data_IF_545127100942
#
_entry.id   IF_545127100942
#
_cell.length_a   1.000
_cell.length_b   1.000
_cell.length_c   1.000
_cell.angle_alpha   90.00
_cell.angle_beta   90.00
_cell.angle_gamma   90.00
#
_symmetry.space_group_name_H-M   'P 1'
#
loop_
_entity.id
_entity.type
_entity.pdbx_description
1 polymer ?
#
# COMPACT_ATOMS: atom_id res chain seq x y z
N UNK A 1 -21.19 11.23 27.17
CA UNK A 1 -21.04 10.33 25.82
C UNK A 1 -19.79 10.87 25.06
N UNK A 2 -18.59 11.38 25.25
CA UNK A 2 -17.84 11.81 24.58
C UNK A 2 -16.72 10.82 24.15
N UNK A 3 -16.72 10.67 23.45
CA UNK A 3 -15.53 9.29 22.56
C UNK A 3 -15.45 8.50 21.40
N UNK A 4 -16.46 8.79 20.36
CA UNK A 4 -16.22 8.28 19.43
C UNK A 4 -15.62 9.13 17.98
N UNK A 5 -15.95 10.63 18.07
CA UNK A 5 -15.74 11.18 17.11
C UNK A 5 -13.71 11.90 17.33
N UNK A 6 -13.32 11.83 18.18
CA UNK A 6 -12.33 12.38 18.98
C UNK A 6 -11.19 10.87 18.82
N UNK A 7 -11.90 10.06 18.97
CA UNK A 7 -10.64 8.72 18.00
C UNK A 7 -10.73 8.66 16.76
N UNK A 8 -11.65 9.02 15.97
CA UNK A 8 -11.67 8.60 14.44
C UNK A 8 -10.81 9.80 13.56
N UNK A 9 -10.13 11.06 14.35
CA UNK A 9 -10.05 12.21 13.68
C UNK A 9 -8.40 11.58 14.10
N UNK A 10 -7.36 11.35 14.86
CA UNK A 10 -6.09 10.76 15.18
C UNK A 10 -6.16 9.82 14.22
N UNK A 11 -6.99 8.59 14.38
CA UNK A 11 -6.77 7.43 13.38
C UNK A 11 -6.60 7.58 11.91
N UNK A 12 -7.73 8.40 11.74
CA UNK A 12 -8.06 8.86 10.04
C UNK A 12 -5.95 9.66 9.82
N UNK A 13 -6.00 10.30 10.69
CA UNK A 13 -4.05 11.00 10.51
C UNK A 13 -3.39 10.64 10.81
N UNK A 14 -3.19 9.15 11.36
CA UNK A 14 -2.37 8.37 11.45
C UNK A 14 -2.21 7.72 10.45
N UNK A 15 -3.39 7.11 9.93
CA UNK A 15 -3.62 5.98 8.84
C UNK A 15 -2.55 6.98 7.44
N UNK A 16 -2.74 8.31 7.30
CA UNK A 16 -2.25 8.80 6.52
C UNK A 16 -0.67 9.37 6.25
N UNK A 17 -0.42 9.49 7.67
CA UNK A 17 0.72 9.97 8.46
C UNK A 17 1.44 8.48 8.18
N UNK A 18 1.65 7.09 8.35
CA UNK A 18 2.51 6.02 8.17
C UNK A 18 2.58 5.99 6.76
N UNK A 19 2.91 7.01 5.91
CA UNK A 19 3.93 6.51 4.77
C UNK A 19 5.68 6.36 5.10
N UNK A 20 5.82 5.55 5.55
CA UNK A 20 7.46 5.78 6.05
C UNK A 20 8.27 5.12 4.07
N UNK A 21 8.91 5.86 4.11
CA UNK A 21 9.86 5.50 2.48
C UNK A 21 9.95 3.88 2.73
N UNK A 22 9.33 2.83 2.37
CA UNK A 22 9.72 1.65 1.56
C UNK A 22 11.11 1.66 1.31
N UNK A 23 11.95 0.96 1.40
CA UNK A 23 12.94 0.68 0.87
C UNK A 23 12.63 -0.50 -0.55
N UNK A 24 13.58 0.03 -1.84
CA UNK A 24 13.35 -0.92 -2.85
C UNK A 24 13.80 -2.34 -2.83
N UNK A 25 13.21 -3.08 -1.55
CA UNK A 25 13.46 -4.39 -1.46
C UNK A 25 13.39 -5.00 -2.64
N UNK A 26 12.01 -5.51 -3.16
CA UNK A 26 12.32 -6.48 -4.24
C UNK A 26 13.12 -5.72 -5.55
N UNK A 27 13.52 -4.75 -5.76
CA UNK A 27 14.50 -4.21 -6.83
C UNK A 27 16.43 -5.03 -6.41
N UNK A 28 16.50 -4.58 -4.61
CA UNK A 28 17.79 -4.77 -4.04
C UNK A 28 17.83 -6.41 -4.24
N UNK A 29 16.55 -6.99 -4.12
CA UNK A 29 16.39 -8.62 -4.19
C UNK A 29 17.21 -9.08 -5.56
N UNK A 30 16.48 -8.65 -6.74
CA UNK A 30 17.18 -9.08 -7.78
C UNK A 30 18.64 -8.22 -8.11
N UNK A 31 18.54 -7.76 -7.84
CA UNK A 31 19.93 -6.90 -8.09
C UNK A 31 21.11 -7.51 -7.51
N UNK A 32 20.93 -8.06 -6.24
CA UNK A 32 21.67 -9.39 -5.74
C UNK A 32 21.70 -10.43 -5.99
N UNK A 33 20.59 -10.62 -6.41
CA UNK A 33 20.51 -12.35 -7.56
C UNK A 33 20.87 -12.31 -8.72
N UNK A 34 21.10 -11.14 -9.51
CA UNK A 34 21.47 -11.07 -10.80
C UNK A 34 23.62 -10.85 -10.55
N UNK A 35 23.78 -10.10 -9.52
CA UNK A 35 25.01 -9.85 -8.98
C UNK A 35 26.05 -11.20 -8.36
N UNK A 36 25.11 -12.21 -7.81
CA UNK A 36 25.66 -13.36 -7.31
C UNK A 36 25.56 -14.62 -8.80
N UNK A 37 24.55 -14.41 -9.62
CA UNK A 37 24.73 -15.30 -10.73
C UNK A 37 26.04 -14.79 -11.28
N UNK A 38 25.86 -13.74 -11.46
CA UNK A 38 27.41 -13.46 -12.69
C UNK A 38 28.85 -13.50 -11.76
N UNK A 39 28.53 -13.54 -10.22
CA UNK A 39 29.94 -14.16 -9.62
C UNK A 39 29.72 -15.74 -10.14
N UNK A 40 29.04 -16.24 -10.51
CA UNK A 40 28.82 -18.08 -11.08
C UNK A 40 28.23 -18.31 -9.84
N UNK A 41 27.90 -18.18 -8.69
CA UNK A 41 26.88 -18.82 -7.74
C UNK A 41 25.68 -19.76 -8.22
N UNK A 42 25.45 -20.72 -7.97
CA UNK A 42 24.00 -21.39 -8.07
C UNK A 42 22.95 -20.51 -7.96
N UNK A 43 21.75 -20.76 -8.48
CA UNK A 43 20.88 -19.52 -8.09
C UNK A 43 20.19 -19.50 -6.77
N UNK A 44 20.35 -21.17 -6.14
CA UNK A 44 19.37 -20.82 -4.75
C UNK A 44 20.33 -20.14 -3.81
N UNK A 45 22.21 -20.36 -4.43
CA UNK A 45 22.49 -19.75 -3.65
C UNK A 45 22.97 -18.18 -3.88
N UNK A 46 22.64 -17.77 -5.12
CA UNK A 46 22.54 -16.35 -5.59
C UNK A 46 20.88 -15.71 -4.66
N UNK A 47 20.22 -16.46 -4.13
CA UNK A 47 18.46 -16.10 -3.79
C UNK A 47 18.81 -16.32 -2.45
N UNK A 48 19.41 -17.16 -1.91
CA UNK A 48 19.68 -16.91 -0.24
C UNK A 48 20.77 -15.99 0.11
N UNK A 49 22.16 -15.47 -0.78
CA UNK A 49 22.49 -14.45 -0.28
C UNK A 49 21.97 -12.39 -0.62
N UNK A 50 20.70 -12.96 -1.74
CA UNK A 50 20.03 -11.75 -2.30
C UNK A 50 19.20 -11.82 -0.49
N UNK A 51 18.61 -12.89 -0.18
CA UNK A 51 17.58 -12.72 0.84
C UNK A 51 18.27 -12.51 1.87
N UNK A 52 19.82 -12.72 2.61
CA UNK A 52 20.59 -11.76 4.14
C UNK A 52 20.78 -9.88 3.33
N UNK A 53 21.10 -10.22 2.36
CA UNK A 53 21.45 -8.67 1.93
C UNK A 53 19.79 -7.35 2.18
N UNK A 54 19.15 -8.40 2.05
CA UNK A 54 17.50 -7.61 1.75
C UNK A 54 17.09 -7.94 3.30
N UNK A 55 17.47 -8.02 4.26
CA UNK A 55 17.10 -8.92 5.63
C UNK A 55 15.89 -9.38 5.49
N UNK A 56 15.36 -9.90 4.90
CA UNK A 56 14.40 -11.28 4.56
C UNK A 56 14.63 -12.42 4.96
N UNK A 57 13.87 -12.18 6.87
CA UNK A 57 13.88 -13.74 7.94
C UNK A 57 13.50 -14.70 7.13
N UNK A 58 12.68 -14.39 6.59
CA UNK A 58 11.41 -15.96 5.75
C UNK A 58 12.69 -16.09 4.98
N UNK A 59 12.81 -15.80 3.98
CA UNK A 59 13.67 -16.38 3.11
C UNK A 59 15.23 -17.06 3.29
N UNK A 60 15.47 -16.37 4.01
CA UNK A 60 17.07 -16.74 4.32
C UNK A 60 16.68 -17.76 5.87
N UNK A 61 15.54 -17.74 6.53
CA UNK A 61 15.64 -18.86 7.43
C UNK A 61 15.00 -20.33 6.21
N UNK A 62 14.45 -20.37 4.96
CA UNK A 62 14.21 -20.93 4.12
C UNK A 62 15.70 -21.45 3.56
N UNK A 63 16.30 -20.55 2.89
CA UNK A 63 17.82 -20.79 2.45
C UNK A 63 18.52 -22.03 3.40
N UNK A 64 18.40 -21.66 4.67
CA UNK A 64 19.51 -22.01 5.88
C UNK A 64 19.02 -23.57 6.06
N UNK A 65 17.32 -24.21 5.54
CA UNK A 65 16.44 -24.99 5.71
C UNK A 65 17.07 -25.97 4.59
N UNK A 66 18.05 -25.38 3.26
CA UNK A 66 18.17 -26.55 2.11
C UNK A 66 17.01 -26.67 1.50
N UNK A 67 16.27 -25.25 1.37
CA UNK A 67 15.26 -25.09 0.46
C UNK A 67 15.43 -24.52 -0.76
N UNK A 68 14.93 -25.32 -2.44
CA UNK A 68 15.22 -25.34 -3.55
C UNK A 68 15.17 -24.21 -3.90
N UNK A 69 15.75 -23.69 -5.11
CA UNK A 69 15.27 -22.25 -5.54
C UNK A 69 14.22 -22.12 -5.94
N UNK A 70 13.65 -22.99 -6.37
CA UNK A 70 12.25 -22.86 -6.98
C UNK A 70 11.05 -22.96 -5.46
N UNK A 71 11.35 -23.23 -4.63
CA UNK A 71 11.02 -23.10 -3.10
C UNK A 71 11.35 -21.62 -2.54
N UNK A 72 12.05 -21.18 -3.03
CA UNK A 72 12.88 -20.15 -2.80
C UNK A 72 11.93 -18.74 -3.38
N UNK A 73 11.96 -19.65 -4.63
CA UNK A 73 10.94 -18.34 -5.47
C UNK A 73 9.82 -18.12 -5.57
N UNK A 74 8.70 -19.26 -5.23
CA UNK A 74 7.43 -19.23 -4.48
C UNK A 74 7.21 -18.34 -3.12
N UNK A 75 7.80 -18.10 -2.44
CA UNK A 75 8.10 -17.41 -0.89
C UNK A 75 8.97 -15.84 -1.61
N UNK A 76 9.60 -15.93 -2.33
CA UNK A 76 9.97 -14.32 -2.16
C UNK A 76 8.72 -14.21 -3.52
N UNK A 77 8.24 -14.69 -4.21
CA UNK A 77 6.93 -14.19 -4.64
C UNK A 77 5.96 -13.39 -4.18
N UNK A 78 5.20 -14.45 -2.78
CA UNK A 78 4.37 -14.05 -1.52
C UNK A 78 5.19 -13.28 -1.14
N UNK A 79 6.17 -12.59 -0.98
CA UNK A 79 7.10 -11.31 -0.17
C UNK A 79 6.26 -10.17 -0.78
N UNK A 80 7.29 -10.48 -1.96
CA UNK A 80 7.16 -9.13 -3.06
C UNK A 80 5.70 -9.38 -4.09
N UNK A 81 4.84 -9.07 -3.76
CA UNK A 81 3.30 -9.08 -4.62
C UNK A 81 3.55 -8.69 -5.48
N UNK A 82 4.20 -7.32 -5.79
CA UNK A 82 4.15 -6.40 -6.57
C UNK A 82 4.88 -7.54 -7.84
N UNK A 83 5.81 -7.77 -7.95
CA UNK A 83 6.86 -8.62 -9.09
C UNK A 83 6.40 -10.32 -9.09
N UNK A 84 5.65 -10.41 -7.69
CA UNK A 84 5.66 -12.14 -7.60
C UNK A 84 5.39 -12.92 -8.97
N UNK A 85 4.57 -12.84 -9.22
CA UNK A 85 3.95 -13.99 -10.81
C UNK A 85 5.18 -13.45 -11.92
N UNK A 86 5.87 -11.97 -12.16
CA UNK A 86 6.89 -11.89 -12.48
C UNK A 86 8.24 -12.72 -12.09
N UNK A 87 8.55 -13.01 -10.88
CA UNK A 87 9.92 -13.23 -10.12
C UNK A 87 9.48 -14.76 -10.29
N UNK A 88 8.52 -15.08 -10.32
CA UNK A 88 8.14 -16.88 -9.62
C UNK A 88 8.44 -17.58 -11.55
N UNK A 89 8.14 -16.71 -12.58
CA UNK A 89 8.33 -17.18 -13.99
C UNK A 89 9.73 -16.93 -14.31
N UNK A 90 10.64 -15.70 -13.71
CA UNK A 90 11.77 -15.59 -13.86
C UNK A 90 12.74 -16.98 -13.23
N UNK A 91 12.44 -16.87 -11.93
CA UNK A 91 13.20 -17.95 -11.25
C UNK A 91 12.68 -19.99 -11.84
N UNK A 92 11.49 -19.94 -12.82
CA UNK A 92 11.61 -21.29 -13.38
C UNK A 92 12.12 -21.24 -14.83
N UNK A 93 12.11 -20.39 -15.43
CA UNK A 93 13.19 -19.50 -16.55
C UNK A 93 14.28 -20.04 -16.02
N UNK A 94 15.17 -19.38 -15.32
CA UNK A 94 16.27 -19.31 -14.49
C UNK A 94 16.90 -20.75 -14.51
N UNK A 95 15.85 -21.50 -13.60
CA UNK A 95 16.13 -23.29 -13.18
C UNK A 95 16.54 -23.94 -14.37
N UNK A 96 15.62 -23.42 -15.99
CA UNK A 96 15.88 -24.47 -17.62
C UNK A 96 17.12 -23.72 -17.78
N UNK A 97 17.68 -22.42 -17.70
CA UNK A 97 18.18 -21.70 -19.06
C UNK A 97 19.56 -21.62 -18.67
N UNK A 98 19.91 -21.30 -17.26
CA UNK A 98 21.41 -21.22 -16.62
C UNK A 98 22.04 -20.11 -16.87
N UNK A 99 22.80 -19.64 -17.91
CA UNK A 99 23.62 -18.34 -17.43
C UNK A 99 22.75 -17.32 -17.93
N UNK A 100 21.92 -17.40 -18.61
CA UNK A 100 21.14 -16.52 -19.37
C UNK A 100 20.63 -15.70 -17.87
N UNK A 101 20.25 -16.55 -16.71
CA UNK A 101 19.41 -16.05 -15.50
C UNK A 101 19.67 -14.32 -14.47
N UNK A 102 20.64 -14.11 -14.91
CA UNK A 102 21.70 -12.75 -14.38
C UNK A 102 20.74 -11.60 -14.76
N UNK A 103 20.72 -12.03 -16.39
CA UNK A 103 19.91 -10.48 -17.11
C UNK A 103 18.46 -10.55 -16.86
N UNK A 104 17.47 -11.76 -16.67
CA UNK A 104 16.45 -11.72 -16.43
C UNK A 104 16.02 -11.03 -14.96
N UNK A 105 17.20 -11.37 -14.09
CA UNK A 105 16.59 -10.56 -12.67
C UNK A 105 17.05 -9.13 -12.45
N UNK A 106 18.45 -8.90 -13.66
CA UNK A 106 18.29 -7.82 -13.52
C UNK A 106 17.17 -6.39 -14.48
N UNK A 107 16.38 -7.52 -15.57
CA UNK A 107 15.16 -7.05 -15.84
C UNK A 107 14.36 -6.58 -14.92
N UNK A 108 13.96 -7.76 -14.05
CA UNK A 108 12.80 -7.58 -12.99
C UNK A 108 13.16 -6.93 -12.08
N UNK A 109 14.53 -6.17 -11.87
CA UNK A 109 15.28 -5.48 -10.66
C UNK A 109 14.63 -4.26 -11.20
N UNK A 110 15.31 -3.76 -13.16
CA UNK A 110 14.30 -2.95 -13.21
C UNK A 110 13.20 -2.39 -13.49
N UNK A 111 12.04 -3.42 -13.48
CA UNK A 111 11.02 -3.61 -13.51
C UNK A 111 10.25 -3.14 -12.11
N UNK A 112 10.75 -3.58 -10.87
CA UNK A 112 10.60 -3.01 -9.64
C UNK A 112 10.76 -1.95 -9.39
N UNK A 113 12.34 -1.16 -9.63
CA UNK A 113 12.34 0.42 -9.54
C UNK A 113 11.18 0.88 -10.72
N UNK A 114 10.98 1.00 -11.52
CA UNK A 114 9.88 1.52 -12.32
C UNK A 114 8.29 1.60 -11.68
N UNK A 115 8.03 0.43 -11.22
CA UNK A 115 6.57 0.45 -10.19
C UNK A 115 7.09 1.16 -9.01
N UNK A 116 8.07 0.86 -8.50
CA UNK A 116 8.25 2.36 -7.17
C UNK A 116 7.82 3.39 -7.90
N UNK A 117 9.05 3.80 -8.41
CA UNK A 117 8.85 5.68 -8.97
C UNK A 117 7.33 5.64 -9.54
N UNK A 118 6.14 5.07 -10.38
CA UNK A 118 5.48 5.31 -10.65
C UNK A 118 4.07 5.41 -9.68
N UNK A 119 3.87 4.23 -8.17
CA UNK A 119 3.46 4.45 -7.37
C UNK A 119 4.36 5.63 -6.30
N UNK A 120 5.26 6.27 -6.29
CA UNK A 120 6.05 7.61 -5.70
C UNK A 120 4.85 8.82 -6.10
N UNK A 121 5.00 8.58 -7.30
CA UNK A 121 4.42 9.65 -8.40
C UNK A 121 2.85 9.92 -8.42
N UNK A 122 2.14 8.51 -8.67
CA UNK A 122 1.06 8.28 -8.03
C UNK A 122 0.49 9.00 -6.47
N UNK A 123 1.07 8.47 -6.00
CA UNK A 123 1.40 8.99 -4.20
C UNK A 123 1.67 10.64 -3.99
N UNK A 124 2.12 11.22 -4.87
CA UNK A 124 2.49 12.41 -5.02
C UNK A 124 1.75 13.44 -5.61
N UNK A 125 1.06 12.90 -6.53
CA UNK A 125 0.39 13.58 -7.62
C UNK A 125 -1.40 13.23 -6.82
N UNK A 126 -1.38 12.27 -6.13
CA UNK A 126 -2.52 12.40 -4.98
C UNK A 126 -2.80 12.92 -4.01
N UNK A 127 -1.66 13.34 -3.41
CA UNK A 127 -1.49 13.92 -2.60
C UNK A 127 -2.61 15.19 -2.04
N UNK A 128 -2.73 15.97 -2.98
CA UNK A 128 -3.73 16.94 -3.43
C UNK A 128 -4.89 16.85 -3.05
N UNK A 129 -5.54 15.29 -3.65
CA UNK A 129 -6.90 15.57 -3.73
C UNK A 129 -6.78 14.75 -2.16
N UNK A 130 -6.04 14.20 -1.77
CA UNK A 130 -6.40 12.89 0.05
C UNK A 130 -6.39 14.44 1.03
N UNK A 131 -5.37 15.44 0.90
CA UNK A 131 -5.52 16.78 1.40
C UNK A 131 -7.04 17.39 1.01
N UNK A 132 -7.79 17.48 0.06
CA UNK A 132 -9.04 18.09 -0.24
C UNK A 132 -9.97 16.99 0.79
N UNK A 133 -9.82 15.84 0.23
CA UNK A 133 -10.82 14.94 1.22
C UNK A 133 -11.11 15.03 2.91
N UNK A 134 -9.37 15.17 3.40
CA UNK A 134 -9.34 14.80 4.40
C UNK A 134 -9.89 16.47 5.17
N UNK A 135 -10.03 17.89 4.21
CA UNK A 135 -10.56 18.75 4.92
C UNK A 135 -12.17 18.68 4.56
N UNK A 136 -12.50 18.55 3.38
CA UNK A 136 -14.02 18.63 3.04
C UNK A 136 -14.68 17.10 3.62
N UNK A 137 -14.14 16.58 4.13
CA UNK A 137 -14.78 15.34 4.73
C UNK A 137 -14.89 15.53 6.45
N UNK A 138 -13.90 15.66 6.82
CA UNK A 138 -13.66 15.90 8.52
C UNK A 138 -14.26 17.25 8.84
N UNK A 139 -14.16 18.56 8.76
CA UNK A 139 -14.50 19.70 8.50
C UNK A 139 -16.21 19.73 9.03
N UNK A 140 -16.80 18.73 8.12
CA UNK A 140 -18.61 18.74 8.34
C UNK A 140 -18.54 17.61 9.64
N UNK A 141 -17.69 16.46 9.28
CA UNK A 141 -18.38 15.23 10.40
C UNK A 141 -17.85 16.34 11.54
N UNK A 142 -17.11 17.02 11.85
CA UNK A 142 -16.76 17.38 12.92
C UNK A 142 -17.73 18.88 13.92
N UNK A 143 -18.37 19.03 12.35
CA UNK A 143 -18.83 20.18 12.95
C UNK A 143 -20.22 19.57 13.03
N UNK A 144 -20.90 18.67 12.48
CA UNK A 144 -22.21 17.66 13.03
C UNK A 144 -22.34 17.14 14.14
N UNK A 145 -21.06 16.18 14.57
CA UNK A 145 -20.46 16.13 15.64
C UNK A 145 -20.78 16.69 16.78
N UNK A 146 -20.47 17.88 17.18
CA UNK A 146 -20.45 18.98 17.78
C UNK A 146 -21.66 18.98 17.87
N UNK A 147 -22.62 19.85 16.95
CA UNK A 147 -23.81 20.19 16.92
C UNK A 147 -24.80 19.26 17.51
N UNK A 148 -24.40 18.06 17.08
CA UNK A 148 -25.59 17.03 17.83
C UNK A 148 -25.25 16.96 19.03
N UNK A 149 -23.57 16.67 19.56
CA UNK A 149 -23.59 16.81 21.05
C UNK A 149 -23.97 17.74 21.88
N UNK A 150 -24.16 19.27 21.38
CA UNK A 150 -24.87 20.40 22.08
C UNK A 150 -25.93 20.39 22.08
N UNK A 151 -26.51 19.62 21.64
CA UNK A 151 -28.09 19.84 21.34
C UNK A 151 -28.48 20.95 20.16
N UNK A 152 -27.52 21.57 19.63
CA UNK A 152 -27.57 22.65 18.77
C UNK A 152 -28.64 22.39 17.48
N UNK A 153 -28.27 20.75 17.20
CA UNK A 153 -29.18 20.18 16.04
C UNK A 153 -30.51 20.56 16.13
N UNK A 154 -31.28 20.17 17.53
CA UNK A 154 -32.33 20.15 17.98
C UNK A 154 -33.13 21.81 17.55
N UNK A 155 -31.95 22.72 18.32
CA UNK A 155 -32.51 24.15 17.63
C UNK A 155 -32.55 24.35 16.95
N UNK A 156 -31.87 24.00 15.44
CA UNK A 156 -31.98 24.04 14.23
C UNK A 156 -33.08 23.85 13.73
N UNK A 157 -33.25 22.36 14.05
CA UNK A 157 -34.73 21.49 13.26
C UNK A 157 -35.94 21.92 14.15
N UNK A 158 -35.68 22.73 15.25
CA UNK A 158 -37.26 23.42 16.01
C UNK A 158 -37.82 24.63 15.10
N UNK A 159 -36.86 25.41 14.09
CA UNK A 159 -37.29 26.57 13.64
C UNK A 159 -37.41 26.46 12.36
N UNK A 160 -38.64 26.81 11.98
CA UNK A 160 -39.62 26.69 10.72
C UNK A 160 -38.51 27.16 9.66
N UNK A 161 -38.11 27.97 9.26
CA UNK A 161 -37.30 28.79 8.54
C UNK A 161 -36.01 28.03 8.65
N UNK A 162 -35.25 27.54 9.51
CA UNK A 162 -33.68 26.91 9.47
C UNK A 162 -33.91 25.25 9.46
N UNK A 163 -35.12 24.44 9.53
CA UNK A 163 -35.26 22.80 9.10
C UNK A 163 -35.17 22.71 8.25
N UNK A 164 -35.72 23.19 6.91
CA UNK A 164 -35.70 23.19 5.50
C UNK A 164 -33.91 23.17 5.08
N UNK A 165 -33.46 24.02 5.45
CA UNK A 165 -31.93 24.30 4.97
C UNK A 165 -31.07 23.09 5.80
N UNK A 166 -31.26 22.68 7.12
CA UNK A 166 -30.62 22.10 8.60
C UNK A 166 -30.64 20.74 7.42
N UNK A 167 -31.89 20.11 7.25
CA UNK A 167 -32.23 18.57 6.11
C UNK A 167 -31.93 18.58 4.39
N UNK A 168 -31.86 19.60 3.83
CA UNK A 168 -31.23 19.72 2.59
C UNK A 168 -28.91 19.62 2.83
N UNK A 169 -28.95 20.77 4.20
CA UNK A 169 -27.51 19.93 4.05
C UNK A 169 -27.08 18.22 4.50
N UNK A 170 -27.76 18.33 5.35
CA UNK A 170 -27.63 16.56 5.76
C UNK A 170 -27.40 15.65 4.85
N UNK A 171 -28.76 16.01 3.85
CA UNK A 171 -28.88 15.43 2.99
C UNK A 171 -27.89 15.11 2.09
N UNK A 172 -27.58 16.44 1.74
CA UNK A 172 -26.29 16.36 1.06
C UNK A 172 -24.62 15.84 1.25
N UNK A 173 -24.60 16.24 2.28
CA UNK A 173 -23.54 15.36 3.52
C UNK A 173 -23.81 14.24 3.19
N UNK A 174 -24.89 13.37 3.64
CA UNK A 174 -25.05 11.96 3.57
C UNK A 174 -24.66 11.14 1.87
N UNK A 175 -25.54 12.29 0.99
CA UNK A 175 -25.24 11.65 -0.30
C UNK A 175 -23.92 11.84 -0.97
N UNK A 176 -23.05 12.89 0.04
CA UNK A 176 -21.40 13.23 -0.63
C UNK A 176 -21.12 11.54 0.02
N UNK A 177 -20.83 11.37 1.05
CA UNK A 177 -19.99 10.25 2.11
C UNK A 177 -21.00 9.10 1.46
N UNK A 178 -22.17 8.53 0.94
CA UNK A 178 -22.25 8.09 -0.13
C UNK A 178 -21.62 7.24 -0.89
N UNK A 179 -21.80 8.29 -1.45
CA UNK A 179 -20.70 8.24 -3.24
C UNK A 179 -19.58 8.01 -2.85
N UNK A 180 -18.62 8.96 -2.00
CA UNK A 180 -17.01 8.50 -1.85
C UNK A 180 -17.09 6.69 -1.11
N UNK A 181 -18.36 6.18 -0.41
CA UNK A 181 -18.18 4.68 0.13
C UNK A 181 -18.28 4.09 -1.05
N UNK A 182 -19.26 4.38 -1.72
CA UNK A 182 -19.43 3.61 -3.48
C UNK A 182 -18.11 3.65 -3.80
N UNK A 183 -17.42 4.79 -4.17
CA UNK A 183 -15.89 4.36 -5.05
C UNK A 183 -15.28 3.90 -4.47
N UNK A 184 -14.84 3.84 -2.65
CA UNK A 184 -14.21 3.07 -2.47
C UNK A 184 -14.32 1.91 -1.84
N UNK A 185 -15.57 1.23 -2.41
CA UNK A 185 -16.03 -0.21 -2.46
C UNK A 185 -15.96 -0.53 -3.61
N UNK A 186 -15.60 -0.11 -4.98
CA UNK A 186 -15.31 -0.27 -6.10
C UNK A 186 -14.19 -0.07 -6.55
N UNK A 187 -13.22 0.82 -5.77
CA UNK A 187 -11.86 0.83 -5.78
C UNK A 187 -11.32 -0.69 -5.43
N UNK A 188 -11.74 -1.28 -4.81
CA UNK A 188 -11.20 -2.38 -4.09
C UNK A 188 -11.70 -3.69 -5.03
#
# INVERSE_FOLDING_TARGET
MLGLPWVLLPLLALAFLRATPERPRPALFCDSVASELRAGATLGQAMGAAAIAVENCRLEALYRSGATAREMGLAAAEEFDDIGKELTLTVEAASRSGAASADLFEEIGSLALAQLEIAREVRVASAPARATVVVFGAAPTIFLAHRLSSGGLATLLATSTQRSVTLVGIGLFLAGLLAVLALVVRAR
#
